data_IF_645851811258
#
_entry.id   IF_645851811258
#
_cell.length_a   1.000
_cell.length_b   1.000
_cell.length_c   1.000
_cell.angle_alpha   90.00
_cell.angle_beta   90.00
_cell.angle_gamma   90.00
#
_symmetry.space_group_name_H-M   'P 1'
#
loop_
_entity.id
_entity.type
_entity.pdbx_description
1 polymer ?
#
# COMPACT_ATOMS: atom_id res chain seq x y z
N UNK A 1 -3.28 13.70 22.76
CA UNK A 1 -4.48 12.80 23.16
C UNK A 1 -5.19 12.62 21.76
N UNK A 2 -6.06 13.98 20.99
CA UNK A 2 -6.43 13.69 20.29
C UNK A 2 -6.38 12.40 19.16
N UNK A 3 -4.69 12.93 18.79
CA UNK A 3 -3.96 12.06 17.69
C UNK A 3 -4.36 10.08 18.05
N UNK A 4 -3.78 9.65 19.39
CA UNK A 4 -3.83 8.68 19.87
C UNK A 4 -5.35 7.89 20.03
N UNK A 5 -6.36 8.78 19.49
CA UNK A 5 -7.84 8.22 20.13
C UNK A 5 -8.35 7.92 18.25
N UNK A 6 -7.50 8.69 17.38
CA UNK A 6 -8.04 7.99 16.12
C UNK A 6 -6.83 7.17 15.77
N UNK A 7 -5.79 6.76 16.02
CA UNK A 7 -5.14 5.28 15.84
C UNK A 7 -5.99 4.12 15.87
N UNK A 8 -6.23 3.93 17.43
CA UNK A 8 -6.96 3.26 18.17
C UNK A 8 -8.15 2.56 17.69
N UNK A 9 -9.41 3.57 17.19
CA UNK A 9 -10.69 3.52 17.22
C UNK A 9 -11.19 3.66 15.19
N UNK A 10 -10.00 4.19 14.29
CA UNK A 10 -10.25 4.03 13.38
C UNK A 10 -9.38 3.64 12.21
N UNK A 11 -8.26 3.57 12.95
CA UNK A 11 -7.12 3.25 12.09
C UNK A 11 -6.78 1.89 12.18
N UNK A 12 -7.69 0.95 13.34
CA UNK A 12 -6.93 -0.73 13.61
C UNK A 12 -7.74 -0.48 12.60
N UNK A 13 -9.31 -1.00 12.36
CA UNK A 13 -10.11 -1.55 11.27
C UNK A 13 -9.93 -0.86 9.99
N UNK A 14 -9.27 0.27 10.20
CA UNK A 14 -9.02 0.71 8.38
C UNK A 14 -7.81 0.29 7.34
N UNK A 15 -7.07 -0.09 8.37
CA UNK A 15 -5.85 -0.36 8.27
C UNK A 15 -5.99 -2.35 8.18
N UNK A 16 -6.69 -2.86 9.04
CA UNK A 16 -6.78 -4.45 8.88
C UNK A 16 -8.05 -4.34 7.79
N UNK A 17 -9.16 -3.12 7.14
CA UNK A 17 -9.93 -4.28 6.36
C UNK A 17 -9.90 -4.61 4.85
N UNK A 18 -9.71 -4.80 4.54
CA UNK A 18 -10.08 -5.78 3.30
C UNK A 18 -10.17 -5.19 1.75
N UNK A 19 -9.25 -4.20 1.66
CA UNK A 19 -9.61 -3.04 0.38
C UNK A 19 -8.68 -2.61 -0.40
N UNK A 20 -7.04 -3.12 0.25
CA UNK A 20 -6.43 -2.47 -0.39
C UNK A 20 -5.11 -4.01 -0.44
N UNK A 21 -5.36 -4.32 -1.55
CA UNK A 21 -4.08 -5.20 -2.07
C UNK A 21 -2.88 -4.55 -1.90
N UNK A 22 -2.58 -3.70 -1.35
CA UNK A 22 -1.28 -3.28 -0.46
C UNK A 22 -1.51 -3.78 0.82
N UNK A 23 -0.39 -4.74 1.21
CA UNK A 23 -0.66 -5.39 2.99
C UNK A 23 -0.45 -4.11 3.67
N UNK A 24 -1.69 -4.16 4.72
CA UNK A 24 -1.70 -3.28 5.55
C UNK A 24 -0.55 -3.51 6.55
N UNK A 25 0.19 -4.59 6.52
CA UNK A 25 1.74 -4.80 6.96
C UNK A 25 2.43 -3.52 6.47
N UNK A 26 2.60 -3.20 5.56
CA UNK A 26 3.66 -2.06 4.66
C UNK A 26 3.19 -0.99 5.32
N UNK A 27 2.37 -0.41 5.66
CA UNK A 27 2.00 0.55 6.20
C UNK A 27 2.31 0.42 7.46
N UNK A 28 1.65 -0.33 7.94
CA UNK A 28 2.21 -0.22 9.98
C UNK A 28 3.38 -0.46 10.05
N UNK A 29 4.10 -1.36 8.86
CA UNK A 29 5.76 -1.24 8.77
C UNK A 29 6.19 0.36 8.40
N UNK A 30 6.16 1.15 7.80
CA UNK A 30 5.92 2.47 7.23
C UNK A 30 5.86 3.48 8.43
N UNK A 31 5.03 3.32 9.09
CA UNK A 31 4.27 4.10 10.44
C UNK A 31 5.17 3.32 11.81
N UNK A 32 5.83 2.60 11.60
CA UNK A 32 6.62 2.31 12.85
C UNK A 32 8.07 2.36 12.26
N UNK A 33 8.58 2.03 11.08
CA UNK A 33 10.23 2.85 10.55
C UNK A 33 9.87 4.33 10.99
N UNK A 34 9.13 5.05 10.31
CA UNK A 34 9.54 6.17 10.27
C UNK A 34 8.81 7.05 11.56
N UNK A 35 7.82 6.74 12.20
CA UNK A 35 7.46 6.62 13.07
C UNK A 35 8.62 6.89 14.28
N UNK A 36 9.47 5.99 14.02
CA UNK A 36 10.45 6.06 14.82
C UNK A 36 12.05 6.55 14.77
N UNK A 37 12.14 6.65 13.31
CA UNK A 37 12.95 7.89 13.29
C UNK A 37 13.29 9.19 13.45
N UNK A 38 11.70 9.72 13.20
CA UNK A 38 11.20 11.10 13.59
C UNK A 38 9.68 11.54 13.75
N UNK A 39 9.42 10.75 14.56
CA UNK A 39 8.38 10.26 15.43
C UNK A 39 7.05 11.20 14.46
N UNK A 40 6.09 11.79 15.17
CA UNK A 40 5.22 12.37 13.63
C UNK A 40 5.54 12.76 12.76
N UNK A 41 6.27 13.65 12.56
CA UNK A 41 7.14 13.73 11.02
C UNK A 41 7.74 12.62 9.97
N UNK A 42 7.93 11.90 10.61
CA UNK A 42 8.12 10.99 10.04
C UNK A 42 7.33 9.87 9.09
N UNK A 43 5.96 10.03 10.28
CA UNK A 43 5.03 9.51 9.89
C UNK A 43 3.95 10.53 8.51
N UNK A 44 4.16 11.29 8.58
CA UNK A 44 3.90 12.54 7.95
C UNK A 44 4.03 12.17 6.36
N UNK A 45 5.49 12.39 6.47
CA UNK A 45 5.82 11.96 5.05
C UNK A 45 6.55 10.85 4.63
N UNK A 46 6.64 9.48 5.14
CA UNK A 46 6.86 8.37 4.94
C UNK A 46 5.60 7.37 4.74
N UNK A 47 4.78 8.21 4.93
CA UNK A 47 3.40 6.78 4.54
C UNK A 47 3.21 7.83 2.90
N UNK A 48 3.27 9.01 2.74
CA UNK A 48 3.00 9.18 1.67
C UNK A 48 4.17 8.44 0.19
N UNK A 49 5.50 8.95 0.91
CA UNK A 49 6.45 8.04 0.48
C UNK A 49 6.70 7.15 -0.29
N UNK A 50 5.99 6.32 0.77
CA UNK A 50 6.51 4.93 0.76
C UNK A 50 5.17 4.41 -0.43
N UNK A 51 3.71 4.95 -0.72
CA UNK A 51 3.08 4.67 -1.68
C UNK A 51 3.69 5.00 -2.86
N UNK A 52 4.57 6.05 -3.60
CA UNK A 52 5.22 6.35 -4.03
C UNK A 52 5.95 5.51 -4.45
N UNK A 53 6.92 5.01 -3.51
CA UNK A 53 7.71 3.97 -4.10
C UNK A 53 6.84 2.50 -4.38
N UNK A 54 5.90 2.26 -4.13
CA UNK A 54 5.25 1.13 -4.19
C UNK A 54 4.32 1.03 -5.44
N UNK A 55 4.15 2.32 -6.09
CA UNK A 55 3.19 2.32 -7.14
C UNK A 55 4.82 2.34 -8.37
N UNK A 56 5.73 2.84 -7.85
CA UNK A 56 6.74 2.74 -8.72
C UNK A 56 7.34 1.36 -9.17
N UNK A 57 7.51 1.39 -7.76
CA UNK A 57 7.75 -0.14 -7.48
C UNK A 57 6.72 -1.17 -8.81
N UNK A 58 5.68 -1.06 -8.74
CA UNK A 58 4.60 -1.63 -9.34
C UNK A 58 4.51 -1.78 -10.82
N UNK A 59 4.77 -0.64 -11.27
CA UNK A 59 5.14 0.16 -12.59
C UNK A 59 6.22 -0.70 -13.38
N UNK A 60 7.53 -0.45 -12.79
CA UNK A 60 8.72 -1.36 -13.01
C UNK A 60 8.64 -2.89 -13.37
N UNK A 61 7.97 -3.48 -12.31
CA UNK A 61 7.53 -4.89 -12.45
C UNK A 61 6.49 -5.20 -13.71
N UNK A 62 5.69 -4.22 -14.03
CA UNK A 62 4.77 -3.81 -15.00
C UNK A 62 5.69 -3.86 -16.73
N UNK A 63 6.49 -2.99 -16.39
CA UNK A 63 7.35 -3.22 -17.47
C UNK A 63 8.48 -3.99 -17.91
N UNK A 64 8.64 -4.66 -16.79
CA UNK A 64 9.93 -5.64 -16.79
C UNK A 64 9.04 -7.14 -17.62
N UNK A 65 7.76 -7.18 -17.27
CA UNK A 65 6.95 -8.31 -17.70
C UNK A 65 6.74 -8.52 -18.91
N UNK A 66 6.47 -6.53 -19.30
CA UNK A 66 6.03 -6.71 -20.88
C UNK A 66 7.36 -6.64 -21.54
N UNK A 67 8.63 -6.31 -21.15
CA UNK A 67 9.44 -6.68 -21.94
C UNK A 67 9.94 -7.79 -22.15
N UNK A 68 9.71 -8.79 -21.08
CA UNK A 68 10.24 -10.36 -21.22
C UNK A 68 8.48 -10.76 -22.18
N UNK A 69 7.67 -10.36 -22.55
CA UNK A 69 6.64 -11.13 -23.40
C UNK A 69 5.58 -12.03 -22.10
N UNK A 70 5.91 -11.56 -20.81
CA UNK A 70 5.56 -12.47 -19.87
C UNK A 70 3.89 -11.67 -19.31
N UNK A 71 3.54 -10.65 -19.93
CA UNK A 71 1.80 -9.80 -19.67
C UNK A 71 1.24 -11.26 -18.95
N UNK A 72 0.76 -12.43 -19.59
CA UNK A 72 0.09 -13.33 -19.53
C UNK A 72 0.19 -13.34 -17.67
N UNK A 73 1.19 -13.09 -17.41
CA UNK A 73 1.29 -13.71 -15.43
C UNK A 73 0.61 -12.54 -14.85
N UNK A 74 0.79 -11.42 -15.45
CA UNK A 74 0.64 -9.91 -14.84
C UNK A 74 -1.28 -9.79 -14.64
N UNK A 75 -1.82 -10.47 -16.24
CA UNK A 75 -3.05 -10.31 -16.27
C UNK A 75 -3.87 -11.60 -15.26
N UNK A 76 -3.09 -12.76 -14.95
CA UNK A 76 -3.27 -14.06 -14.40
C UNK A 76 -3.75 -13.44 -13.36
N UNK A 77 -2.05 -12.39 -12.42
CA UNK A 77 -2.22 -11.89 -11.04
C UNK A 77 -3.40 -11.49 -10.56
N UNK A 78 -4.06 -9.79 -11.74
CA UNK A 78 -4.76 -9.38 -11.80
C UNK A 78 -6.42 -9.81 -11.42
N UNK A 79 -6.44 -11.19 -12.38
CA UNK A 79 -7.76 -11.65 -12.28
C UNK A 79 -8.07 -12.52 -10.85
N UNK A 80 -6.46 -12.84 -9.97
CA UNK A 80 -6.33 -13.56 -8.82
C UNK A 80 -6.60 -12.76 -7.85
N UNK A 81 -6.35 -11.31 -7.87
CA UNK A 81 -6.10 -10.34 -6.90
C UNK A 81 -6.54 -8.84 -7.34
N UNK A 82 -7.94 -9.04 -7.66
CA UNK A 82 -8.57 -8.02 -8.34
C UNK A 82 -8.04 -6.70 -7.08
N UNK A 83 -7.70 -5.32 -7.83
CA UNK A 83 -7.40 -4.56 -6.38
C UNK A 83 -8.36 -4.08 -6.62
N UNK A 84 -8.73 -3.34 -5.30
CA UNK A 84 -9.93 -2.71 -4.77
C UNK A 84 -10.63 -1.73 -5.51
N UNK A 85 -10.93 -1.06 -6.64
CA UNK A 85 -10.99 -0.56 -7.64
C UNK A 85 -12.66 -1.09 -7.78
N UNK A 86 -13.64 -0.44 -7.89
CA UNK A 86 -14.99 -0.82 -7.96
C UNK A 86 -15.04 -1.37 -9.21
N UNK A 87 -15.74 -2.36 -9.67
CA UNK A 87 -15.92 -2.89 -10.79
C UNK A 87 -17.16 -1.54 -11.97
N UNK A 88 -16.12 -1.46 -12.64
CA UNK A 88 -16.85 -0.40 -13.94
C UNK A 88 -17.63 -1.42 -14.72
N UNK A 89 -18.89 -0.84 -14.11
CA UNK A 89 -20.29 -2.01 -14.61
C UNK A 89 -21.05 -0.40 -15.33
#
# INVERSE_FOLDING_TARGET
LALQQLDGNVIGPKILGDRTGLSSFWVLFTIILFGGLWGVFGMVIGVPLFGVIYDTVKKLVRRGLDRKGQIEVWEKYKADYPDGEPKKT
#
